data_IF_806771395219
#
_entry.id   IF_806771395219
#
_cell.length_a   1.000
_cell.length_b   1.000
_cell.length_c   1.000
_cell.angle_alpha   90.00
_cell.angle_beta   90.00
_cell.angle_gamma   90.00
#
_symmetry.space_group_name_H-M   'P 1'
#
loop_
_entity.id
_entity.type
_entity.pdbx_description
1 polymer ?
#
# COMPACT_ATOMS: atom_id res chain seq x y z
N UNK A 1 -3.87 21.10 -1.59
CA UNK A 1 -4.88 19.79 -1.50
C UNK A 1 -5.29 20.32 0.19
N UNK A 2 -6.44 20.03 0.68
CA UNK A 2 -6.24 19.90 2.27
C UNK A 2 -5.69 18.35 2.64
N UNK A 3 -5.20 18.47 4.28
CA UNK A 3 -4.84 17.17 4.57
C UNK A 3 -5.72 15.62 4.74
N UNK A 4 -7.01 16.66 5.11
CA UNK A 4 -8.38 15.75 5.11
C UNK A 4 -8.98 15.31 3.91
N UNK A 5 -8.34 15.66 2.39
CA UNK A 5 -8.94 15.19 1.09
C UNK A 5 -7.53 14.30 0.63
N UNK A 6 -6.55 14.38 1.17
CA UNK A 6 -5.17 13.48 1.53
C UNK A 6 -5.83 12.09 2.02
N UNK A 7 -6.21 12.68 3.60
CA UNK A 7 -6.26 11.42 4.47
C UNK A 7 -7.80 10.52 4.07
N UNK A 8 -8.60 11.14 3.01
CA UNK A 8 -9.77 10.30 3.30
C UNK A 8 -9.09 9.64 1.80
N UNK A 9 -8.97 10.22 0.53
CA UNK A 9 -8.23 9.44 -0.61
C UNK A 9 -7.29 8.39 0.06
N UNK A 10 -5.83 8.57 0.89
CA UNK A 10 -5.31 7.02 1.84
C UNK A 10 -6.20 6.21 2.34
N UNK A 11 -7.47 6.26 2.98
CA UNK A 11 -8.36 5.45 3.27
C UNK A 11 -8.64 4.78 2.34
N UNK A 12 -9.50 5.77 1.49
CA UNK A 12 -10.09 4.84 -0.11
C UNK A 12 -8.91 4.03 -0.49
N UNK A 13 -8.14 4.09 -0.63
CA UNK A 13 -6.89 3.15 -1.22
C UNK A 13 -6.55 1.75 -0.19
N UNK A 14 -6.29 2.45 0.62
CA UNK A 14 -6.26 1.12 1.87
C UNK A 14 -6.95 0.17 1.94
N UNK A 15 -8.70 0.79 1.96
CA UNK A 15 -9.89 -0.17 1.85
C UNK A 15 -9.87 -1.12 0.90
N UNK A 16 -9.81 -0.15 -0.58
CA UNK A 16 -9.49 -1.43 -1.08
C UNK A 16 -8.39 -2.08 -1.63
N UNK A 17 -7.35 -1.72 -1.44
CA UNK A 17 -6.06 -3.04 -1.07
C UNK A 17 -6.52 -4.29 -0.20
N UNK A 18 -7.15 -3.59 1.04
CA UNK A 18 -7.36 -4.64 1.95
C UNK A 18 -8.62 -5.57 1.30
N UNK A 19 -9.57 -5.29 0.58
CA UNK A 19 -10.52 -5.93 -0.14
C UNK A 19 -10.25 -6.84 -0.94
N UNK A 20 -9.58 -6.59 -1.74
CA UNK A 20 -8.57 -6.89 -3.12
C UNK A 20 -7.44 -8.10 -2.46
N UNK A 21 -6.97 -8.17 -1.61
CA UNK A 21 -6.07 -8.77 -1.10
C UNK A 21 -6.89 -10.11 -0.05
N UNK A 22 -8.16 -9.54 0.73
CA UNK A 22 -8.45 -10.58 1.19
C UNK A 22 -9.20 -11.88 0.09
N UNK A 23 -9.34 -10.61 -1.55
CA UNK A 23 -9.94 -11.93 -2.49
C UNK A 23 -8.64 -12.60 -3.01
N UNK A 24 -7.76 -12.63 -2.31
CA UNK A 24 -6.65 -12.95 -3.29
C UNK A 24 -6.32 -12.13 -4.28
N UNK A 25 -6.08 -10.88 -4.96
CA UNK A 25 -6.19 -10.43 -6.06
C UNK A 25 -5.34 -9.71 -5.86
N UNK A 26 -4.03 -10.11 -6.03
CA UNK A 26 -2.71 -9.37 -5.20
C UNK A 26 -2.20 -8.67 -6.19
N UNK A 27 -2.14 -8.42 -7.65
CA UNK A 27 -2.01 -7.49 -8.40
C UNK A 27 -2.61 -6.10 -8.38
N UNK A 28 -3.70 -6.27 -8.10
CA UNK A 28 -4.70 -4.93 -7.61
C UNK A 28 -4.51 -4.55 -6.24
N UNK A 29 -4.52 -5.66 -5.36
CA UNK A 29 -4.15 -5.10 -3.53
C UNK A 29 -2.96 -4.06 -3.93
N UNK A 30 -1.56 -5.18 -4.77
CA UNK A 30 -0.38 -3.78 -4.88
C UNK A 30 -0.35 -2.35 -4.96
N UNK A 31 -1.42 -2.54 -6.22
CA UNK A 31 -1.85 -0.99 -7.10
C UNK A 31 -2.52 -0.21 -5.76
N UNK A 32 -3.07 -0.73 -5.00
CA UNK A 32 -3.48 -0.05 -4.04
C UNK A 32 -3.32 0.42 -2.78
N UNK A 33 -2.18 -0.33 -2.45
CA UNK A 33 -1.51 -0.90 -1.44
C UNK A 33 -0.30 0.75 -1.34
N UNK A 34 0.13 0.74 -3.37
CA UNK A 34 0.75 1.95 -3.33
C UNK A 34 0.66 3.26 -3.54
N UNK A 35 -0.95 3.36 -3.91
CA UNK A 35 -1.91 4.64 -4.26
C UNK A 35 -1.96 5.02 -2.85
N UNK A 36 -2.20 4.24 -1.83
CA UNK A 36 -2.57 4.52 -0.19
C UNK A 36 -1.34 5.29 0.48
N UNK A 37 -0.03 4.39 -0.17
CA UNK A 37 1.79 4.56 0.55
C UNK A 37 2.21 6.10 -0.22
N UNK A 38 1.88 6.15 -1.12
CA UNK A 38 2.16 7.59 -1.49
C UNK A 38 0.99 8.54 -1.54
N UNK A 39 0.10 8.74 -1.12
CA UNK A 39 -0.88 9.52 -0.23
C UNK A 39 -0.14 9.90 1.13
N UNK A 40 -0.03 9.04 1.60
CA UNK A 40 0.84 9.26 3.32
C UNK A 40 1.72 9.79 3.35
N UNK A 41 2.68 9.64 2.27
CA UNK A 41 4.24 9.92 2.04
C UNK A 41 4.18 11.47 1.66
N UNK A 42 2.83 11.85 1.04
CA UNK A 42 2.58 13.26 0.23
C UNK A 42 1.88 14.26 1.68
N UNK A 43 1.37 13.57 2.43
CA UNK A 43 0.67 13.77 3.62
C UNK A 43 2.23 14.71 4.69
N UNK A 44 3.03 13.18 5.13
CA UNK A 44 4.31 13.78 5.57
C UNK A 44 5.13 14.64 5.21
N UNK A 45 5.22 15.17 3.60
CA UNK A 45 5.93 15.57 3.21
C UNK A 45 5.37 17.31 2.96
N UNK A 46 3.69 17.38 3.00
CA UNK A 46 2.93 18.62 2.80
C UNK A 46 3.28 19.22 4.44
N UNK A 47 3.00 17.79 5.29
CA UNK A 47 2.63 18.50 6.66
C UNK A 47 3.61 18.03 7.69
N UNK A 48 4.59 18.49 7.69
CA UNK A 48 5.60 17.92 8.29
C UNK A 48 5.56 17.79 10.27
N UNK A 49 5.12 18.81 10.05
CA UNK A 49 4.71 19.12 11.94
C UNK A 49 3.55 18.28 12.25
N UNK A 50 2.47 17.44 11.79
CA UNK A 50 1.22 16.74 12.17
C UNK A 50 1.57 16.03 13.23
N UNK A 51 0.85 16.08 14.46
CA UNK A 51 1.15 15.03 15.23
C UNK A 51 0.56 13.57 14.22
N UNK A 52 0.06 13.42 13.79
CA UNK A 52 -0.37 12.05 12.88
C UNK A 52 0.68 11.81 11.89
N UNK A 53 1.64 12.31 11.87
CA UNK A 53 2.59 12.05 10.73
C UNK A 53 3.08 10.57 11.34
N UNK A 54 3.72 10.17 12.86
CA UNK A 54 3.47 8.78 13.43
C UNK A 54 3.10 7.80 13.13
N UNK A 55 1.37 8.20 12.89
CA UNK A 55 0.62 7.11 12.63
C UNK A 55 0.91 6.74 11.16
N UNK A 56 0.31 7.82 10.10
CA UNK A 56 1.39 7.64 8.30
C UNK A 56 2.27 7.08 8.61
N UNK A 57 3.23 7.44 8.96
CA UNK A 57 4.50 6.43 8.73
C UNK A 57 4.40 5.03 9.29
N UNK A 58 3.75 4.44 10.29
CA UNK A 58 3.81 3.29 10.62
C UNK A 58 2.35 2.62 9.40
N UNK A 59 1.49 3.08 8.84
CA UNK A 59 0.36 2.34 8.19
C UNK A 59 1.44 2.75 6.89
N UNK A 60 2.16 3.22 6.09
CA UNK A 60 2.99 3.34 5.24
C UNK A 60 4.20 1.80 5.54
N UNK A 61 4.58 2.07 6.45
CA UNK A 61 5.56 0.95 6.65
C UNK A 61 4.53 -0.67 6.83
N UNK A 62 3.64 -0.94 7.14
CA UNK A 62 2.76 -1.92 6.95
C UNK A 62 2.20 -2.61 5.53
N UNK A 63 1.81 -1.21 4.64
CA UNK A 63 1.69 -1.10 3.66
C UNK A 63 2.88 -1.85 2.57
N UNK A 64 3.80 -1.50 2.62
CA UNK A 64 5.12 -1.88 2.43
C UNK A 64 5.79 -3.18 2.63
N UNK A 65 5.15 -3.35 3.95
CA UNK A 65 5.59 -5.13 4.21
C UNK A 65 4.92 -6.21 3.42
N UNK A 66 3.19 -5.18 3.37
CA UNK A 66 2.22 -6.45 2.54
C UNK A 66 2.80 -6.64 1.16
N UNK A 67 2.98 -5.31 0.50
CA UNK A 67 3.55 -5.25 -1.00
C UNK A 67 4.55 -6.79 -1.24
N UNK A 68 5.68 -6.22 -0.16
CA UNK A 68 6.92 -7.28 -0.79
C UNK A 68 6.06 -8.56 -0.35
N UNK A 69 5.40 -9.30 0.47
CA UNK A 69 5.30 -10.34 0.57
C UNK A 69 4.17 -10.71 -0.83
N UNK A 70 3.05 -10.08 -1.01
CA UNK A 70 2.39 -10.20 -1.95
C UNK A 70 3.21 -10.55 -3.55
N UNK A 71 4.28 -9.57 -3.81
CA UNK A 71 5.24 -9.61 -4.47
C UNK A 71 6.05 -11.17 -4.57
N UNK A 72 6.38 -11.87 -3.26
CA UNK A 72 7.32 -12.72 -3.24
C UNK A 72 6.51 -14.07 -3.39
N UNK A 73 4.88 -13.81 -2.97
CA UNK A 73 3.71 -15.07 -3.17
C UNK A 73 3.75 -15.21 -5.08
N UNK A 74 3.61 -14.03 -5.62
CA UNK A 74 3.24 -14.08 -6.53
C UNK A 74 4.65 -14.39 -7.52
N UNK A 75 5.82 -14.03 -7.44
CA UNK A 75 6.88 -14.69 -7.88
C UNK A 75 7.41 -15.86 -7.57
N UNK A 76 6.79 -16.34 -6.55
CA UNK A 76 7.64 -17.93 -6.39
C UNK A 76 6.03 -18.95 -6.83
N UNK A 77 4.78 -18.24 -7.37
CA UNK A 77 4.01 -19.19 -8.10
C UNK A 77 4.54 -19.26 -9.65
N UNK A 78 5.44 -18.47 -10.17
CA UNK A 78 6.26 -18.46 -11.34
C UNK A 78 7.41 -19.23 -11.39
N UNK A 79 7.59 -20.32 -10.65
CA UNK A 79 8.73 -21.52 -10.82
C UNK A 79 9.37 -21.57 -12.35
N UNK A 80 10.22 -21.61 -12.59
CA UNK A 80 10.70 -21.72 -14.04
C UNK A 80 10.54 -23.21 -14.66
N UNK A 81 9.84 -22.72 -15.67
CA UNK A 81 9.52 -24.36 -17.07
C UNK A 81 11.60 -25.15 -16.91
N UNK A 82 11.53 -25.60 -15.97
CA UNK A 82 12.96 -26.54 -16.34
C UNK A 82 12.37 -27.41 -17.49
N UNK A 83 13.18 -27.01 -18.70
CA UNK A 83 13.31 -28.24 -19.91
C UNK A 83 14.51 -27.72 -20.82
N UNK A 84 15.00 -28.87 -21.60
CA UNK A 84 15.00 -30.21 -21.20
C UNK A 84 15.79 -30.52 -20.31
#
# INVERSE_FOLDING_TARGET
>A
MAPQELEKSASKYAAAAIRADSQGAAGMAITDYQNASETLLKLMRLYPTSSLNKIYQQSYQKYQERIKALRETRGANVEPVVGP
#
